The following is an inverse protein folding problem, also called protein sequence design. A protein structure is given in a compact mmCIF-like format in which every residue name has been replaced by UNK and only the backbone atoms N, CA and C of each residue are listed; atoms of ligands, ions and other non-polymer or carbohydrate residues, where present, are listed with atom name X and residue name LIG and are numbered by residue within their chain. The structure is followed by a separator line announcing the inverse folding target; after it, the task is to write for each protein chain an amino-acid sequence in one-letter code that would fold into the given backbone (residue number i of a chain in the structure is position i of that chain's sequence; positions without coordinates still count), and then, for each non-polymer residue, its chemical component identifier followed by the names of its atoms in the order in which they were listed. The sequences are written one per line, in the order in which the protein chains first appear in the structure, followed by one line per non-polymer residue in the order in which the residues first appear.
data_IF_878223649288
#
_entry.id   IF_878223649288
#
_cell.length_a   1.000
_cell.length_b   1.000
_cell.length_c   1.000
_cell.angle_alpha   90.00
_cell.angle_beta   90.00
_cell.angle_gamma   90.00
#
_symmetry.space_group_name_H-M   'P 1'
#
loop_
_entity.id
_entity.type
_entity.pdbx_description
1 polymer ?
#
# COMPACT_ATOMS: atom_id res chain seq x y z
N UNK A 1 7.37 6.88 -13.85
CA UNK A 1 6.17 6.71 -13.45
C UNK A 1 5.45 6.80 -12.28
N UNK A 2 4.36 7.53 -11.59
CA UNK A 2 4.34 7.65 -10.50
C UNK A 2 3.40 7.13 -10.41
N UNK A 3 3.12 6.36 -8.99
CA UNK A 3 2.59 5.45 -8.65
C UNK A 3 1.94 5.91 -6.99
N UNK A 4 0.02 6.12 -7.40
CA UNK A 4 -0.63 6.28 -6.50
C UNK A 4 -1.48 5.47 -5.75
N UNK A 5 -0.89 5.66 -4.34
CA UNK A 5 -1.55 4.78 -3.70
C UNK A 5 -2.87 5.35 -2.52
N UNK A 6 -3.92 5.06 -3.08
CA UNK A 6 -5.09 5.71 -2.02
C UNK A 6 -5.69 4.81 -1.45
N UNK A 7 -6.06 5.03 0.06
CA UNK A 7 -7.41 4.62 0.70
C UNK A 7 -7.83 5.48 1.53
N UNK A 8 -9.03 5.33 1.65
CA UNK A 8 -10.27 6.28 2.37
C UNK A 8 -10.66 5.87 3.48
N UNK A 9 -10.12 5.58 4.41
CA UNK A 9 -10.66 4.80 5.94
C UNK A 9 -9.52 3.32 5.57
N UNK A 10 -8.35 3.59 6.32
CA UNK A 10 -7.63 2.82 6.28
C UNK A 10 -7.91 1.66 7.20
N UNK A 11 -8.16 0.21 7.36
CA UNK A 11 -8.84 -0.77 8.45
C UNK A 11 -7.79 -0.83 9.18
N UNK A 12 -8.39 -0.70 10.54
CA UNK A 12 -7.83 -0.64 11.68
C UNK A 12 -8.53 -0.80 13.04
N UNK A 13 -8.84 0.25 13.41
CA UNK A 13 -9.25 0.07 15.11
C UNK A 13 -10.79 -0.15 14.98
N UNK A 14 -11.45 -0.68 13.48
CA UNK A 14 -12.98 -1.06 14.05
C UNK A 14 -13.47 -2.25 13.87
N UNK A 15 -11.98 -3.13 14.03
CA UNK A 15 -12.13 -4.14 13.42
C UNK A 15 -12.48 -5.15 14.51
N UNK A 16 -12.69 -4.47 16.14
CA UNK A 16 -12.95 -5.47 17.01
C UNK A 16 -12.13 -6.02 17.75
N UNK A 17 -12.66 -6.55 19.08
CA UNK A 17 -11.62 -7.13 19.90
C UNK A 17 -11.22 -8.24 19.08
N UNK A 18 -9.86 -8.63 19.33
CA UNK A 18 -9.08 -9.57 18.85
C UNK A 18 -8.84 -9.40 17.95
N UNK A 19 -8.54 -8.32 17.07
CA UNK A 19 -8.08 -8.24 15.73
C UNK A 19 -6.40 -7.45 16.10
N UNK A 20 -5.76 -7.55 14.60
CA UNK A 20 -4.60 -7.43 15.13
C UNK A 20 -4.32 -5.76 15.53
N UNK A 21 -5.28 -4.66 15.60
CA UNK A 21 -5.20 -2.97 15.99
C UNK A 21 -5.66 -3.33 17.58
N UNK A 22 -6.24 -4.72 17.91
CA UNK A 22 -6.83 -4.42 19.13
C UNK A 22 -6.00 -3.87 20.47
N UNK A 23 -6.30 -2.57 21.29
CA UNK A 23 -5.36 -2.81 22.38
C UNK A 23 -4.68 -1.76 21.68
N UNK A 24 -3.93 -1.29 20.43
CA UNK A 24 -2.52 -1.14 20.21
C UNK A 24 -3.34 0.65 20.04
N UNK A 25 -2.21 1.55 20.65
CA UNK A 25 -2.38 3.04 20.49
C UNK A 25 -1.38 3.40 19.31
N UNK A 26 -2.01 4.70 19.16
CA UNK A 26 -0.88 5.27 18.14
C UNK A 26 -0.53 4.64 17.08
N UNK A 27 -1.41 4.30 16.06
CA UNK A 27 -1.31 3.37 14.91
C UNK A 27 -0.98 4.21 13.91
N UNK A 28 -0.28 4.00 12.85
CA UNK A 28 0.49 4.94 11.53
C UNK A 28 0.17 3.82 10.74
N UNK A 29 0.51 4.37 9.41
CA UNK A 29 0.55 3.70 8.27
C UNK A 29 0.96 4.36 7.50
N UNK A 30 2.48 3.70 6.70
CA UNK A 30 3.47 4.25 5.58
C UNK A 30 3.61 3.53 4.66
N UNK A 31 4.71 3.69 3.49
CA UNK A 31 5.03 2.97 2.73
C UNK A 31 6.61 2.13 2.81
N UNK A 32 6.79 1.57 2.92
CA UNK A 32 7.56 1.00 3.58
C UNK A 32 9.30 0.84 2.77
N UNK A 33 10.41 1.71 2.73
CA UNK A 33 11.78 2.08 1.78
C UNK A 33 12.47 0.31 2.23
N UNK A 34 12.34 0.14 0.71
CA UNK A 34 12.88 -1.21 0.23
C UNK A 34 14.29 -1.36 1.17
N UNK A 35 15.49 -0.62 1.36
CA UNK A 35 16.55 -1.39 1.97
C UNK A 35 16.98 -0.50 3.49
N UNK A 36 15.59 -0.10 3.73
CA UNK A 36 15.61 0.52 5.16
C UNK A 36 14.05 0.65 5.51
N UNK A 37 13.93 -0.37 6.77
CA UNK A 37 12.68 -1.19 6.89
C UNK A 37 11.73 -0.06 7.54
N UNK A 38 12.71 0.43 9.00
CA UNK A 38 12.19 1.66 9.55
C UNK A 38 11.73 2.74 8.77
N UNK A 39 11.83 2.68 7.89
CA UNK A 39 11.98 4.34 6.95
C UNK A 39 10.61 4.34 6.41
N UNK A 40 9.51 4.98 6.43
CA UNK A 40 8.56 4.97 6.15
C UNK A 40 8.13 6.64 4.97
N UNK A 41 7.63 6.67 4.10
CA UNK A 41 6.81 7.21 3.08
C UNK A 41 5.69 7.83 3.77
N UNK A 42 5.75 8.90 4.38
CA UNK A 42 4.13 9.56 4.53
C UNK A 42 3.43 8.93 5.43
N UNK A 43 4.07 9.12 6.76
CA UNK A 43 2.88 8.03 8.40
C UNK A 43 1.19 8.80 8.05
N UNK A 44 0.49 8.25 8.36
CA UNK A 44 -0.67 8.52 8.44
C UNK A 44 -1.20 8.36 9.72
N UNK A 45 -2.05 8.66 10.46
CA UNK A 45 -2.62 7.73 11.72
C UNK A 45 -3.66 7.02 10.66
N UNK A 46 -3.34 5.67 11.62
CA UNK A 46 -4.13 4.61 11.42
C UNK A 46 -5.83 4.47 10.89
N UNK A 47 -6.80 5.28 11.53
CA UNK A 47 -7.87 5.90 11.32
C UNK A 47 -8.77 7.05 10.84
N UNK A 48 -7.03 7.71 10.01
CA UNK A 48 -7.87 8.81 9.07
C UNK A 48 -7.76 8.34 8.09
N UNK A 49 -9.46 9.01 7.87
CA UNK A 49 -10.59 9.40 6.49
C UNK A 49 -9.99 8.88 5.28
N UNK A 50 -8.87 9.48 5.11
CA UNK A 50 -8.27 9.41 3.85
C UNK A 50 -6.63 9.47 3.80
N UNK A 51 -5.97 8.57 3.19
CA UNK A 51 -4.59 8.41 2.96
C UNK A 51 -3.84 8.40 1.79
N UNK A 52 -2.90 8.93 1.22
CA UNK A 52 -2.38 8.90 0.13
C UNK A 52 -0.78 8.80 0.13
N UNK A 53 -0.58 8.51 -0.96
CA UNK A 53 1.53 8.49 -1.58
C UNK A 53 1.71 8.58 -2.69
N UNK A 54 2.66 8.76 -3.43
CA UNK A 54 2.89 9.32 -4.00
C UNK A 54 4.39 8.83 -4.68
N UNK A 55 4.48 7.56 -5.60
CA UNK A 55 5.95 6.95 -5.33
C UNK A 55 6.48 7.18 -7.09
N UNK A 56 7.96 7.59 -6.95
CA UNK A 56 8.24 8.10 -8.31
C UNK A 56 9.48 6.44 -8.49
N UNK A 57 9.28 6.02 -9.55
CA UNK A 57 9.39 4.74 -10.08
C UNK A 57 9.93 4.56 -11.33
N UNK A 58 10.63 4.33 -11.80
CA UNK A 58 11.50 3.86 -13.42
C UNK A 58 10.82 2.46 -13.48
N UNK A 59 9.95 2.46 -14.92
CA UNK A 59 9.72 1.22 -15.63
C UNK A 59 10.92 0.67 -16.72
N UNK A 60 10.84 -0.35 -16.92
CA UNK A 60 12.09 -1.01 -18.30
C UNK A 60 10.93 -2.15 -18.86
N UNK A 61 11.31 -2.51 -20.06
CA UNK A 61 10.56 -3.61 -20.54
C UNK A 61 11.64 -4.70 -20.63
N UNK A 62 11.32 -5.77 -19.77
CA UNK A 62 11.70 -7.39 -19.36
C UNK A 62 10.99 -8.15 -20.35
N UNK A 63 11.61 -9.17 -20.18
CA UNK A 63 10.98 -10.64 -20.80
C UNK A 63 9.78 -10.91 -20.91
N UNK A 64 9.62 -10.42 -19.89
CA UNK A 64 7.86 -11.14 -19.01
C UNK A 64 7.02 -9.41 -18.82
N UNK A 65 7.73 -8.67 -19.66
CA UNK A 65 6.48 -7.62 -19.59
C UNK A 65 7.31 -6.07 -19.00
N UNK A 66 6.62 -5.44 -18.82
CA UNK A 66 7.01 -4.41 -17.97
C UNK A 66 7.53 -4.54 -16.36
N UNK A 67 8.96 -4.20 -16.06
CA UNK A 67 9.00 -3.70 -14.99
C UNK A 67 9.23 -2.84 -14.04
N UNK A 68 9.12 -2.74 -12.68
CA UNK A 68 8.77 -1.17 -12.34
C UNK A 68 10.06 -1.38 -11.43
N UNK A 69 10.74 -0.67 -11.16
CA UNK A 69 11.66 -0.73 -10.08
C UNK A 69 11.66 1.35 -8.94
N UNK A 70 12.10 0.86 -8.00
CA UNK A 70 12.38 1.73 -7.26
C UNK A 70 12.45 2.33 -5.93
N UNK A 71 12.98 3.11 -4.99
CA UNK A 71 13.38 3.47 -3.75
C UNK A 71 12.07 2.66 -2.59
N UNK A 72 11.00 2.44 -3.21
CA UNK A 72 9.66 2.01 -2.15
C UNK A 72 9.33 0.66 -2.93
N UNK A 73 9.88 0.07 -4.06
CA UNK A 73 9.76 -1.04 -4.58
C UNK A 73 10.89 -2.44 -4.45
N UNK A 74 10.07 -3.28 -3.86
CA UNK A 74 10.67 -4.67 -3.05
C UNK A 74 10.75 -5.92 -4.35
N UNK A 75 11.61 -6.57 -4.54
CA UNK A 75 11.74 -7.01 -5.66
C UNK A 75 12.52 -8.67 -4.62
N UNK A 76 11.96 -9.22 -4.68
CA UNK A 76 11.91 -10.48 -3.65
C UNK A 76 11.34 -11.80 -4.57
N UNK A 77 11.91 -12.79 -4.42
CA UNK A 77 11.59 -14.37 -4.33
C UNK A 77 9.85 -14.17 -5.00
N UNK A 78 9.51 -14.43 -5.93
CA UNK A 78 7.72 -14.48 -6.46
C UNK A 78 7.44 -13.19 -6.73
N UNK A 79 8.33 -11.68 -7.12
CA UNK A 79 7.84 -10.70 -8.07
C UNK A 79 8.18 -9.71 -7.09
N UNK A 80 7.85 -8.42 -8.01
CA UNK A 80 8.12 -7.00 -7.43
C UNK A 80 6.58 -6.35 -6.64
N UNK A 81 7.04 -5.54 -5.30
CA UNK A 81 5.63 -5.41 -4.73
C UNK A 81 6.36 -4.50 -3.89
N UNK A 82 4.75 -3.41 -3.23
CA UNK A 82 5.61 -2.75 -2.29
C UNK A 82 4.76 -2.94 -1.30
N UNK A 83 5.52 -2.92 0.18
CA UNK A 83 4.79 -2.83 1.48
C UNK A 83 3.97 -1.51 1.78
N UNK A 84 3.02 -1.61 2.17
CA UNK A 84 1.85 -0.82 3.09
C UNK A 84 1.68 -1.36 4.48
N UNK A 85 2.82 -0.85 5.12
CA UNK A 85 3.03 -0.77 6.86
C UNK A 85 2.55 -0.43 7.80
N UNK A 86 1.40 -1.17 8.74
CA UNK A 86 0.84 -0.67 9.84
C UNK A 86 2.03 -0.63 11.13
N UNK A 87 1.67 0.06 11.91
CA UNK A 87 2.98 -0.05 13.65
C UNK A 87 2.51 1.47 14.25
N UNK A 88 2.97 1.16 15.39
CA UNK A 88 3.19 1.88 16.85
C UNK A 88 4.31 2.76 16.80
N UNK A 89 3.81 3.81 17.11
CA UNK A 89 4.81 4.90 17.15
C UNK A 89 4.84 5.39 18.36
N UNK A 90 5.96 5.15 18.98
CA UNK A 90 6.01 5.35 20.57
C UNK A 90 6.41 6.95 20.96
N UNK A 91 6.67 6.97 22.58
CA UNK A 91 7.13 8.77 22.63
C UNK A 91 8.42 9.39 21.98
N UNK A 92 9.19 8.41 21.54
CA UNK A 92 10.53 8.82 21.03
C UNK A 92 10.39 9.01 19.88
N UNK A 93 9.24 8.69 18.89
CA UNK A 93 9.08 8.39 17.58
C UNK A 93 9.22 7.30 16.98
N UNK A 94 9.60 6.35 17.11
CA UNK A 94 10.12 4.96 16.88
C UNK A 94 8.70 4.11 16.45
N UNK A 95 8.74 4.10 15.09
CA UNK A 95 7.78 3.05 14.53
C UNK A 95 8.28 1.67 14.70
N UNK A 96 7.26 0.87 15.12
CA UNK A 96 7.18 -0.72 15.42
C UNK A 96 5.87 -1.24 14.79
N UNK A 97 6.70 -1.56 13.51
CA UNK A 97 5.30 -2.34 12.45
C UNK A 97 4.68 -3.49 13.04
N UNK A 98 3.53 -4.08 12.85
CA UNK A 98 2.89 -5.15 13.20
C UNK A 98 1.71 -5.82 12.21
N UNK A 99 1.83 -4.91 11.33
CA UNK A 99 1.19 -5.43 10.04
C UNK A 99 1.87 -4.85 8.59
N UNK A 100 1.77 -5.55 7.50
CA UNK A 100 2.05 -5.31 6.59
C UNK A 100 0.85 -5.80 5.13
N UNK A 101 1.09 -5.06 4.55
CA UNK A 101 -0.04 -5.99 3.22
C UNK A 101 1.41 -5.29 1.67
N UNK A 102 1.07 -6.54 1.17
CA UNK A 102 1.73 -6.31 0.00
C UNK A 102 0.99 -6.10 -1.31
N UNK A 103 1.54 -4.98 -1.72
CA UNK A 103 0.63 -4.48 -2.77
C UNK A 103 1.74 -4.75 -4.30
N UNK A 104 1.36 -6.00 -5.02
CA UNK A 104 1.84 -6.79 -5.94
C UNK A 104 1.72 -6.90 -7.28
N UNK A 105 2.70 -6.43 -7.88
CA UNK A 105 2.81 -6.19 -9.16
C UNK A 105 2.04 -6.90 -10.23
N UNK A 106 2.15 -8.41 -9.86
CA UNK A 106 1.82 -9.63 -10.50
C UNK A 106 0.42 -9.54 -10.54
N UNK A 107 -0.40 -8.61 -9.46
CA UNK A 107 -1.83 -8.84 -9.52
C UNK A 107 -2.37 -7.96 -10.79
N UNK A 108 -1.34 -7.27 -11.07
CA UNK A 108 -1.92 -6.14 -12.22
C UNK A 108 -2.22 -6.65 -13.57
N UNK A 109 -3.17 -5.82 -14.20
CA UNK A 109 -3.72 -7.02 -15.50
C UNK A 109 -2.23 -6.33 -16.13
N UNK A 110 -2.10 -7.19 -17.64
CA UNK A 110 -0.61 -6.41 -18.30
C UNK A 110 -1.14 -5.38 -19.36
N UNK A 111 -2.14 -5.39 -19.62
CA UNK A 111 -2.60 -4.27 -20.45
C UNK A 111 -3.01 -2.68 -19.61
N UNK A 112 -3.42 -3.03 -18.70
CA UNK A 112 -3.32 -1.72 -17.16
C UNK A 112 -2.12 -1.23 -17.29
N UNK A 113 -0.92 -2.18 -16.66
CA UNK A 113 0.90 -1.76 -16.51
C UNK A 113 1.18 -1.29 -17.77
N UNK A 114 0.92 -1.99 -18.85
CA UNK A 114 1.41 -1.04 -20.32
C UNK A 114 1.22 0.39 -20.36
N UNK A 115 -0.32 0.56 -20.18
CA UNK A 115 -1.14 2.00 -19.93
C UNK A 115 -0.51 2.94 -19.28
N UNK A 116 -0.37 2.26 -18.20
CA UNK A 116 0.43 3.44 -17.04
C UNK A 116 1.96 3.23 -17.35
N UNK A 117 2.73 2.71 -18.18
CA UNK A 117 3.94 2.93 -18.65
C UNK A 117 4.03 3.95 -19.35
N UNK A 118 2.75 3.96 -20.31
CA UNK A 118 2.46 4.83 -21.47
C UNK A 118 2.51 6.28 -20.88
N UNK A 119 1.09 6.48 -20.25
CA UNK A 119 0.67 7.81 -19.24
C UNK A 119 1.56 8.69 -18.47
N UNK A 120 2.38 7.55 -17.57
CA UNK A 120 3.10 8.22 -16.27
C UNK A 120 2.51 7.85 -15.34
N UNK A 121 1.33 6.94 -15.00
CA UNK A 121 0.53 7.12 -13.82
C UNK A 121 -0.13 5.70 -13.54
N UNK A 122 0.19 4.94 -12.43
CA UNK A 122 -0.16 4.01 -11.97
C UNK A 122 -1.37 4.46 -10.56
N UNK A 123 -2.92 3.85 -10.72
CA UNK A 123 -3.09 4.21 -9.01
C UNK A 123 -3.57 2.84 -8.76
N UNK A 124 -3.29 2.81 -7.52
CA UNK A 124 -3.40 1.49 -6.49
C UNK A 124 -4.79 1.99 -5.80
N UNK A 125 -5.75 1.85 -5.22
CA UNK A 125 -6.77 2.18 -4.54
C UNK A 125 -7.28 0.65 -3.91
N UNK A 126 -6.98 1.09 -2.20
CA UNK A 126 -7.25 -0.17 -1.26
C UNK A 126 -8.66 0.38 -1.40
N UNK A 127 -9.69 -0.54 -1.20
CA UNK A 127 -11.20 -0.67 -0.70
C UNK A 127 -11.07 -0.75 1.22
N UNK A 128 -12.00 0.12 1.64
CA UNK A 128 -11.77 0.22 2.72
C UNK A 128 -12.96 -0.57 3.77
N UNK A 129 -14.21 -0.47 2.84
CA UNK A 129 -15.12 -1.37 3.07
C UNK A 129 -15.89 -2.33 2.38
N UNK A 130 -16.29 -3.25 2.76
CA UNK A 130 -17.27 -4.20 1.70
C UNK A 130 -18.19 -3.42 1.71
N UNK A 131 -18.35 -4.56 0.40
CA UNK A 131 -20.17 -4.17 -0.67
C UNK A 131 -20.80 -3.57 0.23
N UNK A 132 -21.07 -3.92 2.07
CA UNK A 132 -22.66 -2.92 2.35
C UNK A 132 -22.27 -2.30 3.40
N UNK A 133 -20.72 -1.96 2.95
CA UNK A 133 -20.17 -0.29 3.54
C UNK A 133 -19.53 -0.93 5.37
N UNK A 134 -19.25 -1.99 5.05
CA UNK A 134 -18.56 -2.59 6.78
C UNK A 134 -16.91 -1.99 6.98
N UNK A 135 -16.39 -1.62 7.51
CA UNK A 135 -14.76 -1.73 7.25
C UNK A 135 -14.16 -3.35 6.87
N UNK A 136 -13.24 -3.34 6.29
CA UNK A 136 -12.58 -4.17 6.08
C UNK A 136 -11.46 -4.46 6.97
N UNK A 137 -11.61 -5.92 7.65
CA UNK A 137 -10.61 -6.35 8.47
C UNK A 137 -9.73 -6.42 8.06
N UNK A 138 -8.19 -6.23 8.38
CA UNK A 138 -7.11 -7.10 7.02
C UNK A 138 -6.53 -8.46 7.44
N UNK A 139 -7.22 -8.51 8.84
CA UNK A 139 -6.97 -10.18 8.70
C UNK A 139 -7.57 -10.77 8.99
N UNK A 140 -8.88 -10.54 7.96
CA UNK A 140 -9.80 -11.64 7.47
C UNK A 140 -9.74 -11.85 6.29
N UNK A 141 -8.96 -10.99 5.38
CA UNK A 141 -9.41 -11.24 3.86
C UNK A 141 -8.26 -9.98 3.63
N UNK A 142 -6.99 -10.25 2.76
CA UNK A 142 -6.01 -9.24 2.34
C UNK A 142 -7.02 -8.18 1.51
N UNK A 143 -6.79 -7.16 1.13
CA UNK A 143 -7.81 -6.10 0.73
C UNK A 143 -7.68 -6.08 -0.99
N UNK A 144 -8.72 -6.19 -1.39
CA UNK A 144 -8.55 -6.33 -2.84
C UNK A 144 -8.15 -4.97 -3.66
N UNK A 145 -7.20 -4.94 -4.22
CA UNK A 145 -6.56 -3.18 -4.77
C UNK A 145 -7.26 -3.73 -5.77
N UNK A 146 -7.64 -2.46 -6.80
CA UNK A 146 -7.96 -1.91 -8.11
C UNK A 146 -7.03 -0.67 -8.22
N UNK A 147 -6.58 -1.34 -9.15
CA UNK A 147 -5.63 -0.58 -10.08
C UNK A 147 -6.19 0.18 -11.54
N UNK A 148 -5.73 1.43 -11.48
CA UNK A 148 -5.81 1.91 -13.03
C UNK A 148 -4.53 2.93 -13.49
N UNK A 149 -4.36 2.95 -14.74
CA UNK A 149 -3.49 3.60 -15.46
C UNK A 149 -3.51 4.81 -15.51
N UNK A 150 -4.76 5.31 -14.92
CA UNK A 150 -4.60 6.84 -14.49
C UNK A 150 -4.38 8.07 -13.31
N UNK A 151 -4.10 9.08 -13.81
CA UNK A 151 -3.97 9.82 -12.35
C UNK A 151 -5.31 9.88 -11.49
N UNK A 152 -4.69 9.76 -10.16
CA UNK A 152 -5.78 10.58 -9.07
C UNK A 152 -6.67 10.90 -9.34
N UNK A 153 -8.56 10.89 -9.96
CA UNK A 153 -8.93 12.21 -10.28
C UNK A 153 -9.95 12.96 -8.95
#
# INVERSE_FOLDING_TARGET
MQIHIEGSRLPGRDCGPGGDFAGRENIHVGVQRKDRPDELLGLHPGDAPAAHWTLDCTTATGPDGIEVSGPYVQNRLGGRFVYLSWGTVDGDGLFSMFRRAKLMFADIDADILEAAARSGHLTARLPLSDAQGQPLCARVRPPVITWSAAAPG
#
